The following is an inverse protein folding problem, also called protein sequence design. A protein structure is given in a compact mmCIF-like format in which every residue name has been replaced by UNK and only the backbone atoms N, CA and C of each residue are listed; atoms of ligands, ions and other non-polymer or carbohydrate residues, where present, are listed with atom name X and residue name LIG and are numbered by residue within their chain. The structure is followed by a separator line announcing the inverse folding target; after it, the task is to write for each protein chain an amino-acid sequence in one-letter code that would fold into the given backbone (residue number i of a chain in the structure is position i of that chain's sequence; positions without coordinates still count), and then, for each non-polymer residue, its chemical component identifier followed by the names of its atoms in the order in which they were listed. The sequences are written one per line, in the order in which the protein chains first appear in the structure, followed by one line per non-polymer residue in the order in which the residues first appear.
data_IF_069072417868
#
_entry.id   IF_069072417868
#
_cell.length_a   1.000
_cell.length_b   1.000
_cell.length_c   1.000
_cell.angle_alpha   90.00
_cell.angle_beta   90.00
_cell.angle_gamma   90.00
#
_symmetry.space_group_name_H-M   'P 1'
#
loop_
_entity.id
_entity.type
_entity.pdbx_description
1 polymer ?
#
# COMPACT_ATOMS: atom_id res chain seq x y z
N UNK A 1 -45.05 15.39 29.30
CA UNK A 1 -44.00 15.25 28.69
C UNK A 1 -44.46 13.09 28.88
N UNK A 2 -44.88 12.83 27.55
CA UNK A 2 -45.22 11.41 27.08
C UNK A 2 -44.28 10.58 27.24
N UNK A 3 -44.43 9.91 28.29
CA UNK A 3 -43.45 8.77 28.87
C UNK A 3 -43.72 7.73 27.64
N UNK A 4 -43.12 6.81 26.59
CA UNK A 4 -43.15 6.38 25.71
C UNK A 4 -43.57 4.52 26.66
N UNK A 5 -43.83 3.55 25.70
CA UNK A 5 -44.42 2.42 27.01
C UNK A 5 -43.19 1.55 26.57
N UNK A 6 -42.78 0.74 27.59
CA UNK A 6 -41.56 -0.41 27.64
C UNK A 6 -41.33 -1.14 26.82
N UNK A 7 -42.65 -1.30 25.82
CA UNK A 7 -42.65 -2.46 24.81
C UNK A 7 -41.87 -1.51 23.53
N UNK A 8 -41.89 -0.97 23.47
CA UNK A 8 -40.95 0.15 21.89
C UNK A 8 -39.78 -1.08 21.74
N UNK A 9 -39.45 -1.84 20.80
CA UNK A 9 -38.13 -2.14 21.04
C UNK A 9 -37.55 -1.13 20.66
N UNK A 10 -36.13 -1.23 20.95
CA UNK A 10 -35.19 -0.11 20.56
C UNK A 10 -35.15 -0.75 19.17
N UNK A 11 -35.28 0.46 18.28
CA UNK A 11 -35.05 0.02 16.55
C UNK A 11 -33.35 0.57 16.87
N UNK A 12 -33.06 -0.70 16.38
CA UNK A 12 -31.59 -0.78 16.21
C UNK A 12 -30.76 0.42 15.65
N UNK A 13 -29.92 1.39 15.98
CA UNK A 13 -29.29 2.34 16.24
C UNK A 13 -28.58 2.14 14.71
N UNK A 14 -28.61 1.49 14.26
CA UNK A 14 -27.63 0.77 12.88
C UNK A 14 -28.78 -0.73 12.37
N UNK A 15 -29.80 -0.31 11.32
CA UNK A 15 -29.81 -1.34 10.05
C UNK A 15 -28.77 -1.15 9.54
N UNK A 16 -28.59 -2.60 9.18
CA UNK A 16 -27.51 -3.27 7.85
C UNK A 16 -28.47 -2.42 6.66
N UNK A 17 -29.01 -1.13 6.49
CA UNK A 17 -29.38 -0.81 5.28
C UNK A 17 -28.72 0.10 4.61
N UNK A 18 -27.56 0.08 4.97
CA UNK A 18 -26.44 0.87 4.14
C UNK A 18 -25.88 0.11 3.12
N UNK A 19 -26.32 -1.23 2.95
CA UNK A 19 -25.66 -1.93 1.79
C UNK A 19 -26.65 -1.48 0.42
N UNK A 20 -26.86 -0.12 0.17
CA UNK A 20 -27.15 0.38 -0.68
C UNK A 20 -27.24 -0.97 -2.07
N UNK A 21 -28.61 -1.31 -2.24
CA UNK A 21 -29.13 -2.95 -3.11
C UNK A 21 -28.85 -1.98 -4.89
N UNK A 22 -28.31 -0.93 -4.76
CA UNK A 22 -27.76 -0.30 -6.31
C UNK A 22 -26.58 0.17 -6.33
N UNK A 23 -25.90 -0.06 -5.26
CA UNK A 23 -24.20 0.37 -5.19
C UNK A 23 -23.45 -0.16 -6.36
N UNK A 24 -23.36 0.74 -7.18
CA UNK A 24 -22.62 -0.04 -8.69
C UNK A 24 -21.19 -0.69 -8.22
N UNK A 25 -20.99 -1.33 -8.64
CA UNK A 25 -19.61 -2.85 -8.52
C UNK A 25 -17.90 -1.44 -8.79
N UNK A 26 -17.65 -1.52 -7.35
CA UNK A 26 -16.46 -0.60 -7.96
C UNK A 26 -15.95 -1.27 -9.19
N UNK A 27 -15.46 -0.43 -9.96
CA UNK A 27 -14.32 -0.33 -10.99
C UNK A 27 -13.36 -1.20 -11.28
N UNK A 28 -13.01 -2.31 -12.16
CA UNK A 28 -11.77 -3.64 -12.18
C UNK A 28 -10.80 -2.51 -12.48
N UNK A 29 -9.69 -2.13 -12.12
CA UNK A 29 -8.47 -2.00 -12.89
C UNK A 29 -7.51 -2.35 -13.79
N UNK A 30 -7.15 -2.01 -14.96
CA UNK A 30 -6.10 -2.86 -15.92
C UNK A 30 -4.92 -2.32 -15.22
N UNK A 31 -3.53 -3.26 -15.19
CA UNK A 31 -2.39 -3.07 -14.56
C UNK A 31 -1.69 -3.89 -15.61
N UNK A 32 -0.68 -2.77 -15.85
CA UNK A 32 0.59 -3.09 -16.77
C UNK A 32 1.42 -2.59 -16.33
N UNK A 33 2.49 -3.89 -16.78
CA UNK A 33 3.89 -3.87 -16.13
C UNK A 33 4.58 -3.61 -16.86
N UNK A 34 5.32 -2.60 -17.10
CA UNK A 34 6.56 -2.82 -18.05
C UNK A 34 7.94 -2.63 -17.66
N UNK A 35 8.62 -4.00 -17.22
CA UNK A 35 10.23 -3.74 -16.99
C UNK A 35 10.96 -3.42 -18.30
N UNK A 36 12.01 -2.48 -18.27
CA UNK A 36 13.21 -2.26 -19.40
C UNK A 36 13.95 -3.71 -19.01
N UNK A 37 14.01 -4.31 -20.50
CA UNK A 37 15.48 -5.22 -20.21
C UNK A 37 16.66 -4.54 -20.37
N UNK A 38 17.23 -4.31 -19.22
CA UNK A 38 18.41 -3.73 -18.46
C UNK A 38 19.88 -4.75 -18.84
N UNK A 39 19.26 -6.17 -18.78
CA UNK A 39 20.27 -7.15 -18.21
C UNK A 39 20.38 -6.99 -16.79
N UNK A 40 20.13 -6.70 -15.88
CA UNK A 40 20.14 -6.53 -14.55
C UNK A 40 19.73 -7.22 -13.86
N UNK A 41 20.21 -8.03 -13.25
CA UNK A 41 19.36 -9.39 -12.37
C UNK A 41 18.96 -8.69 -10.98
N UNK A 42 18.01 -9.01 -10.21
CA UNK A 42 17.41 -8.59 -8.95
C UNK A 42 17.68 -10.25 -7.63
N UNK A 43 17.71 -10.08 -6.71
CA UNK A 43 17.60 -10.94 -5.76
C UNK A 43 16.21 -10.90 -4.53
N UNK A 44 15.79 -9.55 -4.37
CA UNK A 44 14.94 -9.01 -3.83
C UNK A 44 13.98 -8.29 -4.12
N UNK A 45 12.81 -8.44 -3.97
CA UNK A 45 11.50 -7.36 -4.40
C UNK A 45 11.29 -6.70 -3.21
N UNK A 46 11.18 -5.78 -2.95
CA UNK A 46 10.76 -4.98 -1.94
C UNK A 46 9.70 -3.58 -2.63
N UNK A 47 8.48 -3.96 -1.64
CA UNK A 47 7.13 -3.21 -1.67
C UNK A 47 7.28 -2.85 -0.62
N UNK A 48 6.73 -1.26 -1.01
CA UNK A 48 6.63 -0.30 0.45
C UNK A 48 4.97 0.29 0.13
N UNK A 49 4.52 0.89 0.56
CA UNK A 49 3.21 1.95 0.62
C UNK A 49 3.52 3.20 0.62
N UNK A 50 3.55 3.83 -0.29
CA UNK A 50 3.92 5.78 -0.39
C UNK A 50 4.10 6.66 1.31
N UNK A 51 2.86 6.20 2.37
CA UNK A 51 3.57 7.06 3.20
C UNK A 51 4.92 6.36 3.99
N UNK A 52 5.70 5.45 3.64
CA UNK A 52 7.17 4.61 4.29
C UNK A 52 7.82 4.89 3.12
N UNK A 53 7.79 5.34 1.91
CA UNK A 53 8.65 5.99 1.12
C UNK A 53 9.91 6.39 1.02
N UNK A 54 10.18 7.07 2.51
CA UNK A 54 11.33 7.46 2.40
C UNK A 54 12.46 6.60 2.86
N UNK A 55 11.88 5.16 3.10
CA UNK A 55 12.68 3.54 3.06
C UNK A 55 13.95 3.31 2.05
N UNK A 56 12.59 3.27 1.06
CA UNK A 56 13.24 3.20 -0.45
C UNK A 56 14.08 4.56 -1.39
N UNK A 57 13.59 5.72 -0.66
CA UNK A 57 13.88 6.70 -1.51
C UNK A 57 15.77 7.22 -1.25
N UNK A 58 16.22 6.37 0.06
CA UNK A 58 17.19 6.11 0.37
C UNK A 58 18.02 5.40 -0.27
N UNK A 59 17.53 4.40 -0.77
CA UNK A 59 18.50 3.30 -1.12
C UNK A 59 19.46 3.58 -2.51
N UNK A 60 21.10 3.47 -2.20
CA UNK A 60 21.80 3.69 -3.01
C UNK A 60 21.61 3.37 -4.86
N UNK A 61 22.34 4.04 -5.14
CA UNK A 61 22.45 3.31 -7.06
C UNK A 61 21.41 3.16 -7.84
N UNK A 62 20.50 4.26 -7.57
CA UNK A 62 18.70 3.79 -8.24
C UNK A 62 18.89 4.10 -9.62
N UNK A 63 18.60 3.30 -10.02
CA UNK A 63 18.40 2.72 -11.38
C UNK A 63 16.64 2.87 -11.75
N UNK A 64 15.91 3.64 -12.79
CA UNK A 64 14.74 3.48 -12.78
C UNK A 64 15.12 2.41 -14.03
N UNK A 65 13.82 1.14 -14.33
CA UNK A 65 14.33 0.17 -14.73
C UNK A 65 12.93 -0.22 -15.36
N UNK A 66 11.61 0.45 -14.71
CA UNK A 66 10.51 0.13 -15.35
C UNK A 66 9.20 0.80 -14.98
N UNK A 67 8.49 0.72 -15.13
CA UNK A 67 6.95 1.81 -15.11
C UNK A 67 5.71 0.69 -14.81
N UNK A 68 5.04 0.57 -13.74
CA UNK A 68 3.74 -0.08 -13.76
C UNK A 68 2.56 1.39 -13.65
N UNK A 69 1.93 1.12 -15.14
CA UNK A 69 0.58 1.62 -14.92
C UNK A 69 -0.89 0.97 -14.30
N UNK A 70 -1.55 1.60 -13.14
CA UNK A 70 -2.56 1.50 -13.37
C UNK A 70 -3.66 2.36 -13.66
N UNK A 71 -4.84 2.00 -14.70
CA UNK A 71 -5.85 2.28 -15.09
C UNK A 71 -6.97 1.78 -15.31
N UNK A 72 -8.66 2.77 -15.50
CA UNK A 72 -9.65 2.23 -15.32
C UNK A 72 -10.40 2.24 -16.28
N UNK A 73 -10.43 1.33 -17.05
CA UNK A 73 -10.45 1.77 -19.07
C UNK A 73 -12.22 1.72 -19.17
N UNK A 74 -12.92 1.14 -18.09
CA UNK A 74 -13.97 0.82 -18.39
C UNK A 74 -15.05 2.01 -17.26
N UNK A 75 -14.48 3.14 -16.87
CA UNK A 75 -15.35 4.00 -16.11
C UNK A 75 -16.07 4.84 -16.48
N UNK A 76 -15.76 5.28 -17.95
CA UNK A 76 -16.66 6.28 -18.38
C UNK A 76 -17.71 5.45 -19.53
N UNK A 77 -19.15 6.25 -18.88
CA UNK A 77 -20.18 5.77 -19.20
C UNK A 77 -19.54 6.74 -20.50
N UNK A 78 -19.68 5.72 -21.42
CA UNK A 78 -19.55 6.93 -23.62
C UNK A 78 -21.24 6.95 -23.42
N UNK A 79 -21.93 7.83 -23.67
CA UNK A 79 -23.79 7.77 -23.99
C UNK A 79 -23.33 6.86 -25.04
N UNK A 80 -24.22 5.89 -25.18
CA UNK A 80 -24.56 5.44 -26.24
C UNK A 80 -25.06 6.23 -27.39
N UNK A 81 -24.64 6.17 -28.68
CA UNK A 81 -24.92 6.93 -29.78
C UNK A 81 -26.80 6.93 -30.36
N UNK A 82 -27.64 6.55 -29.33
CA UNK A 82 -28.56 6.36 -29.52
C UNK A 82 -29.38 7.14 -28.47
N UNK A 83 -28.60 7.55 -27.14
CA UNK A 83 -28.68 8.52 -26.48
C UNK A 83 -27.98 9.72 -26.23
N UNK A 84 -27.19 10.11 -27.54
CA UNK A 84 -26.60 11.55 -28.40
C UNK A 84 -27.69 12.08 -29.05
N UNK A 85 -28.47 10.98 -29.82
CA UNK A 85 -29.63 11.47 -30.79
C UNK A 85 -30.53 12.38 -29.65
N UNK A 86 -31.03 11.81 -28.29
CA UNK A 86 -32.34 12.56 -27.82
C UNK A 86 -31.67 13.51 -26.77
N UNK A 87 -31.85 14.76 -27.78
CA UNK A 87 -30.60 15.68 -26.60
C UNK A 87 -31.15 16.83 -25.97
N UNK A 88 -30.93 16.01 -24.65
CA UNK A 88 -31.35 16.82 -23.78
C UNK A 88 -30.14 17.31 -23.13
N UNK A 89 -29.94 18.73 -23.09
CA UNK A 89 -29.08 19.66 -22.16
C UNK A 89 -28.53 18.61 -20.52
N UNK A 90 -29.33 19.42 -19.88
CA UNK A 90 -29.58 18.74 -18.77
C UNK A 90 -28.51 17.64 -18.36
N UNK A 91 -29.60 16.58 -19.01
CA UNK A 91 -28.66 15.24 -18.82
C UNK A 91 -27.29 15.02 -18.71
N UNK A 92 -27.01 15.60 -20.12
CA UNK A 92 -25.59 15.64 -20.48
C UNK A 92 -24.45 16.45 -19.83
N UNK A 93 -25.09 17.84 -19.04
CA UNK A 93 -24.72 18.08 -17.87
C UNK A 93 -24.48 17.19 -16.90
N UNK A 94 -25.44 16.33 -16.61
CA UNK A 94 -25.13 15.77 -14.96
C UNK A 94 -23.79 14.23 -15.57
N UNK A 95 -24.26 13.96 -16.36
CA UNK A 95 -23.52 12.72 -17.38
C UNK A 95 -21.49 13.14 -17.07
N UNK A 96 -21.25 14.56 -18.01
CA UNK A 96 -20.16 14.89 -17.49
C UNK A 96 -19.53 15.12 -16.23
N UNK A 97 -20.20 15.94 -15.28
CA UNK A 97 -20.01 16.14 -13.65
C UNK A 97 -20.02 14.85 -13.31
N UNK A 98 -20.69 13.53 -13.33
CA UNK A 98 -20.34 12.49 -12.96
C UNK A 98 -19.12 11.97 -13.39
N UNK A 99 -19.02 12.05 -14.66
CA UNK A 99 -17.29 11.15 -14.76
C UNK A 99 -16.66 12.43 -15.33
N UNK A 100 -16.52 13.52 -14.63
CA UNK A 100 -15.12 13.91 -14.02
C UNK A 100 -15.39 13.83 -12.45
N UNK A 101 -15.83 13.72 -11.63
CA UNK A 101 -16.06 13.17 -10.34
C UNK A 101 -15.16 11.72 -10.57
N UNK A 102 -15.48 10.77 -11.29
CA UNK A 102 -14.72 9.74 -11.65
C UNK A 102 -13.78 9.76 -11.81
N UNK A 103 -13.49 10.64 -13.01
CA UNK A 103 -11.92 10.79 -13.92
C UNK A 103 -10.83 11.35 -12.53
N UNK A 104 -11.52 11.81 -11.30
CA UNK A 104 -10.75 12.78 -10.73
C UNK A 104 -10.33 11.68 -9.46
N UNK A 105 -11.79 10.96 -8.64
CA UNK A 105 -11.42 9.57 -7.92
C UNK A 105 -10.52 8.07 -8.30
N UNK A 106 -10.27 8.28 -9.47
CA UNK A 106 -10.16 7.12 -10.59
C UNK A 106 -8.62 7.66 -11.06
N UNK A 107 -8.09 8.18 -10.71
CA UNK A 107 -7.08 8.69 -11.87
C UNK A 107 -5.98 7.57 -12.38
N UNK A 108 -5.50 7.75 -13.39
CA UNK A 108 -4.39 6.95 -13.93
C UNK A 108 -3.25 7.36 -13.59
N UNK A 109 -2.55 6.16 -12.72
CA UNK A 109 -1.54 6.19 -11.79
C UNK A 109 -0.22 5.68 -12.72
N UNK A 110 1.19 6.26 -12.80
CA UNK A 110 1.92 5.46 -13.08
C UNK A 110 2.79 4.92 -11.90
N UNK A 111 3.44 4.00 -11.61
CA UNK A 111 4.20 3.80 -10.39
C UNK A 111 5.47 3.43 -11.04
N UNK A 112 6.63 3.87 -10.64
CA UNK A 112 8.06 3.72 -10.91
C UNK A 112 8.93 2.75 -10.38
N UNK A 113 9.51 1.71 -10.94
CA UNK A 113 10.21 0.86 -10.62
C UNK A 113 11.54 0.78 -10.89
N UNK A 114 12.22 0.94 -9.64
CA UNK A 114 13.65 1.11 -8.92
C UNK A 114 14.61 0.31 -8.80
N UNK A 115 15.85 -0.03 -9.70
CA UNK A 115 16.34 -1.07 -9.07
C UNK A 115 17.96 -0.48 -8.43
N UNK A 116 18.36 -1.17 -7.07
CA UNK A 116 19.28 -1.02 -5.88
C UNK A 116 19.89 -2.10 -5.78
N UNK A 117 21.47 -2.28 -6.09
CA UNK A 117 21.97 -3.08 -5.84
C UNK A 117 20.99 -4.41 -5.38
N UNK A 118 20.76 -4.85 -6.54
CA UNK A 118 19.93 -6.36 -6.60
C UNK A 118 18.66 -5.94 -5.62
N UNK A 119 18.04 -4.75 -5.75
CA UNK A 119 16.57 -4.81 -4.58
C UNK A 119 16.04 -4.21 -6.03
N UNK A 120 14.55 -4.35 -6.46
CA UNK A 120 13.56 -4.09 -7.32
C UNK A 120 12.87 -3.56 -6.26
N UNK A 121 12.88 -2.27 -6.18
CA UNK A 121 11.71 -1.53 -5.18
C UNK A 121 10.80 -0.72 -6.06
N UNK A 122 9.61 -1.14 -5.67
CA UNK A 122 8.25 -0.53 -5.43
C UNK A 122 7.41 0.40 -4.89
N UNK A 123 7.39 1.46 -5.11
CA UNK A 123 6.27 2.44 -3.61
C UNK A 123 4.82 2.78 -4.81
N UNK A 124 4.12 1.92 -3.88
CA UNK A 124 2.54 2.17 -4.13
C UNK A 124 1.65 3.25 -3.59
N UNK A 125 1.04 4.30 -4.25
CA UNK A 125 0.44 4.92 -4.02
C UNK A 125 -1.12 4.63 -3.28
N UNK A 126 -1.51 5.67 -2.70
CA UNK A 126 -2.69 5.31 -2.02
C UNK A 126 -4.08 5.22 -3.16
N UNK A 127 -4.67 4.34 -3.49
CA UNK A 127 -5.74 4.14 -4.36
C UNK A 127 -7.42 3.64 -3.70
N UNK A 128 -7.59 4.78 -4.25
CA UNK A 128 -9.54 5.24 -3.66
C UNK A 128 -9.80 3.69 -3.92
N UNK A 129 -9.85 3.10 -4.43
CA UNK A 129 -10.26 1.88 -4.79
C UNK A 129 -9.57 0.69 -4.19
N UNK A 130 -10.08 0.33 -3.24
CA UNK A 130 -9.36 -1.11 -2.42
C UNK A 130 -9.09 -2.78 -3.51
N UNK A 131 -9.78 -2.68 -4.40
CA UNK A 131 -9.68 -3.70 -5.35
C UNK A 131 -8.43 -3.86 -6.20
N UNK A 132 -8.24 -2.62 -6.47
CA UNK A 132 -6.99 -2.06 -7.00
C UNK A 132 -5.41 -2.88 -6.54
N UNK A 133 -5.31 -2.58 -5.13
CA UNK A 133 -4.10 -3.54 -4.03
C UNK A 133 -4.48 -4.92 -4.59
N UNK A 134 -5.20 -5.67 -4.94
CA UNK A 134 -5.74 -7.33 -5.31
C UNK A 134 -5.13 -7.56 -6.36
N UNK A 135 -5.79 -6.69 -7.68
CA UNK A 135 -5.22 -7.05 -8.65
C UNK A 135 -3.71 -6.50 -9.25
N UNK A 136 -3.48 -5.42 -8.67
CA UNK A 136 -2.03 -5.23 -8.69
C UNK A 136 -1.02 -6.60 -8.37
N UNK A 137 -1.59 -6.33 -6.53
CA UNK A 137 -0.48 -7.45 -6.37
C UNK A 137 -0.84 -8.70 -6.69
N UNK A 138 -1.95 -9.66 -7.59
CA UNK A 138 -1.57 -10.82 -8.29
C UNK A 138 -0.62 -10.52 -9.50
N UNK A 139 -1.29 -9.19 -10.39
CA UNK A 139 -0.07 -8.92 -11.41
C UNK A 139 1.84 -9.18 -10.83
N UNK A 140 2.05 -8.28 -10.03
CA UNK A 140 3.15 -8.35 -9.38
C UNK A 140 3.75 -9.61 -9.05
N UNK A 141 3.18 -10.27 -8.41
CA UNK A 141 3.36 -11.71 -8.10
C UNK A 141 3.78 -12.68 -9.61
N UNK A 142 2.70 -12.86 -10.27
CA UNK A 142 2.62 -13.19 -11.44
C UNK A 142 4.24 -12.64 -12.35
N UNK A 143 4.15 -11.34 -12.30
CA UNK A 143 5.78 -11.32 -13.62
C UNK A 143 6.67 -11.18 -12.62
N UNK A 144 7.24 -10.87 -11.88
CA UNK A 144 8.07 -10.73 -10.86
C UNK A 144 8.87 -12.09 -10.38
N UNK A 145 8.14 -13.36 -10.44
CA UNK A 145 8.65 -14.62 -9.95
C UNK A 145 8.58 -14.88 -8.30
N UNK A 146 7.60 -15.61 -7.86
CA UNK A 146 7.50 -15.88 -6.53
C UNK A 146 8.72 -16.38 -5.84
N UNK A 147 9.71 -16.95 -6.43
CA UNK A 147 10.61 -17.97 -6.03
C UNK A 147 11.79 -16.97 -6.04
N UNK A 148 11.74 -15.39 -6.11
CA UNK A 148 12.56 -14.46 -5.28
C UNK A 148 12.26 -14.10 -3.92
N UNK A 149 13.24 -13.29 -3.29
CA UNK A 149 12.96 -13.12 -1.89
C UNK A 149 12.49 -11.75 -1.80
N UNK A 150 10.80 -11.87 -0.89
CA UNK A 150 10.35 -10.86 -1.01
C UNK A 150 10.81 -10.21 0.30
N UNK A 151 10.32 -8.61 0.35
CA UNK A 151 10.76 -7.79 1.79
C UNK A 151 9.61 -6.92 1.28
N UNK A 152 8.28 -6.92 2.22
CA UNK A 152 7.60 -6.07 2.23
C UNK A 152 7.03 -5.16 3.64
N UNK A 153 6.91 -3.67 3.68
CA UNK A 153 6.92 -2.84 4.64
C UNK A 153 4.97 -2.35 4.26
N UNK A 154 5.05 -2.42 5.89
CA UNK A 154 3.56 -2.04 6.44
C UNK A 154 3.36 -1.07 7.14
N UNK A 155 2.38 -0.28 7.27
CA UNK A 155 2.18 0.81 8.62
C UNK A 155 0.91 -0.49 9.37
N UNK A 156 1.52 -0.24 10.61
CA UNK A 156 0.29 -0.57 11.31
C UNK A 156 0.71 -0.38 12.57
N UNK A 157 -0.92 0.03 13.68
CA UNK A 157 -0.95 1.07 14.86
C UNK A 157 -0.55 0.04 16.02
N UNK A 158 0.86 -0.42 16.03
CA UNK A 158 1.48 -1.31 17.17
C UNK A 158 1.67 -0.90 18.28
N UNK A 159 0.72 -1.69 19.63
CA UNK A 159 0.95 -1.81 20.83
C UNK A 159 2.30 -2.13 21.86
N UNK A 160 2.17 -1.29 22.59
CA UNK A 160 3.88 -1.84 23.56
C UNK A 160 5.03 -1.43 23.41
N UNK A 161 5.02 -0.17 22.85
CA UNK A 161 6.03 0.19 22.53
C UNK A 161 7.15 -0.33 21.84
N UNK A 162 6.52 -1.08 20.90
CA UNK A 162 7.38 -1.85 19.73
C UNK A 162 7.34 -1.29 18.77
N UNK A 163 8.52 -0.71 17.77
CA UNK A 163 8.57 0.10 17.00
C UNK A 163 8.44 -0.90 15.61
N UNK A 164 9.16 -1.98 15.83
CA UNK A 164 8.52 -3.06 14.12
C UNK A 164 8.27 -4.11 14.29
N UNK A 165 7.50 -4.95 13.94
CA UNK A 165 7.10 -6.38 14.33
C UNK A 165 7.04 -6.73 12.82
N UNK A 166 7.95 -8.35 12.85
CA UNK A 166 8.09 -9.25 11.53
C UNK A 166 6.37 -10.15 11.63
N UNK A 167 5.96 -10.51 10.52
CA UNK A 167 5.14 -11.53 9.52
C UNK A 167 6.12 -12.58 8.69
N UNK A 168 6.77 -13.13 8.54
CA UNK A 168 7.06 -14.32 7.96
C UNK A 168 6.27 -15.56 7.68
N UNK A 169 6.27 -15.58 6.09
CA UNK A 169 5.84 -16.89 5.90
C UNK A 169 6.81 -18.14 5.46
N UNK A 170 8.20 -17.90 5.88
CA UNK A 170 9.32 -18.75 6.14
C UNK A 170 9.33 -19.25 8.09
N UNK A 171 9.44 -20.57 7.75
CA UNK A 171 10.14 -20.83 9.33
C UNK A 171 11.84 -20.82 9.40
N UNK A 172 12.61 -20.63 8.42
CA UNK A 172 13.64 -20.61 8.11
C UNK A 172 14.48 -19.07 8.53
N UNK A 173 14.55 -18.63 9.43
CA UNK A 173 15.61 -17.75 9.92
C UNK A 173 17.17 -17.63 9.32
N UNK A 174 16.73 -17.38 7.65
CA UNK A 174 18.27 -16.60 7.03
C UNK A 174 19.12 -16.10 7.44
N UNK A 175 18.45 -14.77 8.23
CA UNK A 175 19.02 -13.90 8.51
C UNK A 175 18.96 -13.46 10.47
N UNK A 176 20.28 -13.74 11.08
CA UNK A 176 20.32 -13.26 12.57
C UNK A 176 19.17 -12.17 12.92
N UNK A 177 19.37 -11.10 12.63
CA UNK A 177 19.02 -10.03 12.76
C UNK A 177 17.24 -9.97 13.17
N UNK A 178 16.55 -10.74 12.11
CA UNK A 178 15.22 -11.21 12.36
C UNK A 178 14.73 -11.87 13.53
N UNK A 179 16.15 -12.45 14.59
CA UNK A 179 15.55 -13.47 15.60
C UNK A 179 15.41 -11.95 16.80
N UNK A 180 15.78 -11.14 16.86
CA UNK A 180 15.83 -9.87 17.41
C UNK A 180 14.23 -9.09 17.24
N UNK A 181 13.59 -9.32 16.16
CA UNK A 181 12.20 -8.70 15.57
C UNK A 181 10.97 -9.22 16.06
N UNK A 182 10.30 -9.05 16.95
CA UNK A 182 8.90 -9.36 17.66
C UNK A 182 8.29 -9.84 16.38
N UNK A 183 7.54 -11.19 16.84
CA UNK A 183 6.08 -11.42 15.58
C UNK A 183 5.21 -10.83 15.65
N UNK A 184 4.79 -10.12 14.73
CA UNK A 184 3.02 -9.65 14.77
C UNK A 184 2.12 -10.59 15.62
N UNK A 185 1.19 -10.37 16.47
CA UNK A 185 0.45 -11.20 17.01
C UNK A 185 -0.89 -10.40 17.05
N UNK A 186 -2.25 -11.06 16.91
CA UNK A 186 -3.36 -10.31 16.99
C UNK A 186 -3.22 -9.69 18.40
N UNK A 187 -4.11 -8.80 18.10
CA UNK A 187 -5.30 -8.26 17.51
C UNK A 187 -4.74 -7.66 16.36
N UNK A 188 -2.99 -7.22 15.88
CA UNK A 188 -2.84 -6.38 15.05
C UNK A 188 -2.97 -7.08 13.44
N UNK A 189 -2.95 -6.58 12.68
CA UNK A 189 -3.28 -6.43 11.11
C UNK A 189 -2.48 -5.83 10.31
N UNK A 190 -2.13 -6.20 9.29
CA UNK A 190 -1.97 -5.88 8.32
C UNK A 190 -2.82 -5.15 7.22
N UNK A 191 -2.81 -3.93 6.29
CA UNK A 191 -3.50 -4.02 5.39
C UNK A 191 -2.99 -3.33 4.05
N UNK A 192 -4.14 -2.82 2.72
CA UNK A 192 -3.38 -2.11 2.05
C UNK A 192 -2.58 -3.49 1.08
N UNK A 193 -1.49 -2.68 0.08
CA UNK A 193 -0.88 -3.73 -0.65
C UNK A 193 -0.41 -4.52 -0.25
N UNK A 194 0.42 -4.48 0.94
CA UNK A 194 1.08 -4.77 1.70
C UNK A 194 0.53 -6.67 1.87
N UNK A 195 -0.71 -6.27 2.93
CA UNK A 195 -1.30 -7.48 2.84
C UNK A 195 -1.87 -8.10 1.67
N UNK A 196 -2.42 -7.42 0.57
CA UNK A 196 -2.70 -8.11 -0.79
C UNK A 196 -1.15 -9.28 -1.13
N UNK A 197 -0.20 -8.61 -1.44
CA UNK A 197 1.14 -9.16 -1.77
C UNK A 197 1.41 -10.45 -0.61
N UNK A 198 1.06 -10.04 0.61
CA UNK A 198 1.16 -10.98 1.77
C UNK A 198 0.54 -12.13 0.95
N UNK A 199 -1.15 -12.08 1.28
CA UNK A 199 -1.75 -12.74 0.47
C UNK A 199 -1.66 -13.69 -0.76
N UNK A 200 -1.20 -12.96 -1.54
CA UNK A 200 -1.05 -13.69 -3.15
C UNK A 200 0.37 -14.57 -3.19
N UNK A 201 0.81 -14.43 -2.55
CA UNK A 201 2.28 -14.70 -2.13
C UNK A 201 2.37 -16.03 -1.11
N UNK A 202 1.18 -16.03 0.04
CA UNK A 202 1.09 -17.20 0.73
C UNK A 202 0.18 -18.34 -0.06
N UNK A 203 -0.37 -17.67 -0.74
CA UNK A 203 -1.79 -18.53 -1.79
C UNK A 203 -1.18 -19.39 -2.83
N UNK A 204 0.27 -19.13 -3.23
CA UNK A 204 0.82 -19.84 -4.08
C UNK A 204 1.95 -20.24 -3.40
N UNK A 205 2.04 -20.35 -2.18
CA UNK A 205 2.88 -21.18 -1.52
C UNK A 205 4.35 -20.70 -1.40
N UNK A 206 4.81 -19.05 -1.49
CA UNK A 206 5.85 -18.92 -1.58
C UNK A 206 6.33 -18.61 -0.06
N UNK A 207 7.72 -19.28 0.18
CA UNK A 207 8.76 -18.99 1.36
C UNK A 207 9.54 -17.76 1.82
N UNK A 208 9.92 -17.29 0.87
CA UNK A 208 10.96 -16.60 1.35
C UNK A 208 10.42 -14.83 1.47
N UNK A 209 9.49 -14.62 2.29
CA UNK A 209 8.77 -13.26 2.33
C UNK A 209 9.12 -13.20 4.19
N UNK A 210 9.75 -11.44 3.88
CA UNK A 210 9.85 -11.28 4.79
C UNK A 210 8.94 -9.76 4.81
N UNK A 211 7.88 -9.98 5.66
CA UNK A 211 7.25 -8.98 6.24
C UNK A 211 7.46 -7.99 7.19
N UNK A 212 7.75 -6.90 7.29
CA UNK A 212 8.27 -5.92 8.17
C UNK A 212 7.48 -4.68 8.52
N UNK A 213 6.32 -4.76 9.83
CA UNK A 213 5.24 -4.34 10.10
C UNK A 213 5.53 -2.75 11.04
N UNK A 214 5.48 -1.54 10.97
CA UNK A 214 6.17 -0.30 11.26
C UNK A 214 5.06 0.39 12.12
N UNK A 215 5.72 0.75 13.29
CA UNK A 215 4.82 1.24 14.30
C UNK A 215 4.02 2.81 13.54
N UNK A 216 2.61 2.56 13.26
CA UNK A 216 2.23 3.63 12.48
C UNK A 216 1.09 4.59 13.05
N UNK A 217 0.19 5.44 12.91
CA UNK A 217 -0.95 6.03 12.78
C UNK A 217 -1.47 6.93 12.14
N UNK A 218 -2.72 7.08 12.49
CA UNK A 218 -3.51 7.41 11.36
C UNK A 218 -4.46 6.62 10.54
N UNK A 219 -5.52 7.59 9.45
CA UNK A 219 -6.07 6.95 8.51
C UNK A 219 -5.17 6.09 7.34
N UNK A 220 -5.60 5.41 6.98
CA UNK A 220 -5.35 4.30 5.54
C UNK A 220 -4.86 5.36 4.36
N UNK A 221 -3.79 5.03 4.26
CA UNK A 221 -3.59 5.94 2.88
C UNK A 221 -2.61 7.35 3.24
N UNK A 222 -2.62 7.59 4.78
CA UNK A 222 -1.86 8.91 5.53
C UNK A 222 -1.15 8.53 6.61
N UNK A 223 -1.04 7.02 7.33
CA UNK A 223 -0.52 6.43 7.76
C UNK A 223 1.08 7.46 8.35
N UNK A 224 1.27 8.42 9.40
CA UNK A 224 2.81 8.44 10.30
C UNK A 224 3.22 7.56 11.00
N UNK A 225 4.02 6.84 10.54
CA UNK A 225 5.30 5.98 10.66
C UNK A 225 6.04 6.59 11.83
N UNK A 226 6.29 5.72 13.10
CA UNK A 226 7.10 6.63 13.70
C UNK A 226 8.27 6.61 13.49
N UNK A 227 9.15 7.97 13.73
CA UNK A 227 10.56 7.88 13.41
C UNK A 227 11.64 6.71 13.86
N UNK A 228 11.20 6.34 14.98
CA UNK A 228 12.43 4.99 15.41
C UNK A 228 11.79 3.54 14.33
N UNK A 229 10.72 3.66 13.95
CA UNK A 229 9.79 2.97 13.43
C UNK A 229 10.63 2.31 12.06
N UNK A 230 10.40 4.06 11.46
CA UNK A 230 11.88 3.82 9.98
C UNK A 230 13.04 3.61 10.11
N UNK A 231 13.61 3.73 11.49
CA UNK A 231 15.22 4.25 11.63
C UNK A 231 15.60 2.09 11.67
N UNK A 232 14.73 1.91 12.61
CA UNK A 232 14.90 0.36 13.50
C UNK A 232 14.97 -0.20 12.16
N UNK A 233 13.58 -0.14 10.97
CA UNK A 233 13.38 -1.30 9.93
C UNK A 233 14.66 -0.36 8.91
N UNK A 234 15.25 0.40 8.81
CA UNK A 234 16.49 0.88 8.15
C UNK A 234 18.17 -0.20 8.42
N UNK A 235 17.77 -0.22 9.48
CA UNK A 235 18.81 -0.83 10.31
C UNK A 235 18.74 -2.60 10.06
N UNK A 236 17.72 -3.17 9.85
CA UNK A 236 16.91 -4.81 9.59
C UNK A 236 17.34 -4.67 8.40
N UNK A 237 17.12 -3.95 7.49
CA UNK A 237 16.95 -3.78 6.00
C UNK A 237 18.94 -4.04 5.59
N UNK A 238 19.78 -3.29 6.40
CA UNK A 238 21.11 -2.92 6.29
C UNK A 238 21.61 -4.20 6.08
N UNK A 239 21.17 -5.46 7.24
CA UNK A 239 21.44 -6.71 7.64
C UNK A 239 20.90 -7.38 6.13
N UNK A 240 20.09 -7.01 5.48
CA UNK A 240 19.85 -8.28 5.01
C UNK A 240 19.44 -7.87 3.19
N UNK A 241 19.99 -6.79 2.78
CA UNK A 241 20.09 -6.22 1.48
C UNK A 241 21.91 -6.19 1.53
N UNK A 242 22.63 -6.25 0.07
CA UNK A 242 24.08 -6.09 0.67
C UNK A 242 24.07 -3.91 0.06
N UNK A 243 24.06 -3.56 0.84
CA UNK A 243 23.84 -2.14 0.84
C UNK A 243 25.13 -1.60 2.70
N UNK A 244 25.70 -0.36 2.32
CA UNK A 244 26.87 0.05 3.45
C UNK A 244 25.64 0.30 4.27
N UNK A 245 25.06 -0.35 5.79
CA UNK A 245 24.05 -0.36 6.25
C UNK A 245 24.48 1.32 6.92
N UNK A 246 25.88 1.45 7.58
CA UNK A 246 26.08 3.04 8.16
C UNK A 246 25.34 3.99 7.90
N UNK A 247 26.06 3.57 6.27
CA UNK A 247 25.78 5.19 5.71
C UNK A 247 23.99 4.99 5.34
N UNK A 248 23.30 3.87 4.99
CA UNK A 248 22.15 3.76 4.84
C UNK A 248 21.05 4.51 6.02
N UNK A 249 21.11 4.23 7.13
CA UNK A 249 20.77 4.68 8.44
C UNK A 249 21.38 5.62 9.25
N UNK A 250 22.66 6.34 8.21
CA UNK A 250 22.80 7.69 8.64
C UNK A 250 21.73 8.82 7.70
N UNK A 251 21.80 8.41 6.33
CA UNK A 251 21.24 9.16 5.39
C UNK A 251 19.77 8.84 5.99
N UNK A 252 18.99 8.17 6.30
CA UNK A 252 17.62 8.13 6.30
C UNK A 252 17.35 8.39 7.56
N UNK A 253 18.16 8.46 8.90
CA UNK A 253 18.29 9.53 9.94
C UNK A 253 17.58 10.92 9.87
N UNK A 254 18.84 11.13 8.76
CA UNK A 254 18.77 12.72 9.20
C UNK A 254 17.90 13.13 8.25
N UNK A 255 17.12 12.35 7.25
CA UNK A 255 15.47 12.82 6.46
C UNK A 255 14.39 12.75 7.26
N UNK A 256 14.57 11.53 8.35
CA UNK A 256 13.19 11.12 9.19
C UNK A 256 12.59 12.34 9.77
N UNK A 257 13.70 13.01 10.41
CA UNK A 257 13.02 14.28 10.73
C UNK A 257 12.26 15.52 10.07
N UNK A 258 12.43 15.65 8.82
CA UNK A 258 12.47 16.48 7.81
C UNK A 258 11.11 15.43 7.46
N UNK A 259 10.48 14.56 7.15
CA UNK A 259 9.45 13.40 6.38
C UNK A 259 8.48 13.72 7.44
N UNK A 260 8.38 13.86 8.89
CA UNK A 260 7.07 13.45 9.87
C UNK A 260 7.26 15.10 10.07
N UNK A 261 7.28 16.47 9.39
CA UNK A 261 7.76 17.41 9.82
C UNK A 261 6.66 18.41 10.94
N UNK A 262 5.16 17.68 11.26
CA UNK A 262 4.79 17.75 11.95
C UNK A 262 4.78 18.04 13.67
N UNK A 263 5.84 17.03 13.95
CA UNK A 263 6.35 17.50 15.20
C UNK A 263 7.20 18.45 15.28
N UNK A 264 7.75 18.97 14.40
CA UNK A 264 8.46 20.64 14.55
C UNK A 264 7.55 21.59 14.13
N UNK A 265 6.35 21.18 14.73
CA UNK A 265 5.29 22.35 15.00
C UNK A 265 5.14 23.10 16.32
N UNK A 266 6.12 21.97 17.07
CA UNK A 266 6.02 22.63 18.74
C UNK A 266 4.72 22.30 19.16
N UNK A 267 3.98 21.34 18.98
CA UNK A 267 2.11 21.45 19.27
C UNK A 267 2.34 20.12 20.32
N UNK A 268 3.24 19.17 20.37
CA UNK A 268 3.77 18.17 21.62
C UNK A 268 5.50 18.65 21.84
N UNK A 269 5.52 19.01 22.89
CA UNK A 269 6.71 19.88 23.97
C UNK A 269 6.48 18.55 24.87
#
# INVERSE_FOLDING_TARGET
MLIKPITETRTPRHTLDDEDSNAKPNPIPEVRISLNDTGATYDYVLIAPQTISLIQDQLPNKLNVGTITVDYPNLIKELSKEEQNDYDEDEQLYVALENEALKNRFKKEEISVYLSNGVLSIVVPHFANTITYNVLARQLVQQLKPSKSWILLAPSNLNNNQSINKLLLDTGTAFSVLSQVPVLRPPHSITGITAAVVSQLNLIGATNVITLVLNSEGHLGYEKSDNDSIVHTAYVLGDIIPIDKEQYVKNLSARVRKFNGYSNLGIYI
#
